data_IF_881629069428
#
_entry.id   IF_881629069428
#
_cell.length_a   1.000
_cell.length_b   1.000
_cell.length_c   1.000
_cell.angle_alpha   90.00
_cell.angle_beta   90.00
_cell.angle_gamma   90.00
#
_symmetry.space_group_name_H-M   'P 1'
#
loop_
_entity.id
_entity.type
_entity.pdbx_description
1 polymer ?
#
# COMPACT_ATOMS: atom_id res chain seq x y z
N UNK A 1 13.37 22.31 -37.00
CA UNK A 1 12.93 20.93 -36.17
C UNK A 1 12.11 20.35 -35.93
N UNK A 2 10.59 20.36 -36.17
CA UNK A 2 9.59 20.50 -35.22
C UNK A 2 8.82 19.25 -35.17
N UNK A 3 9.04 19.64 -33.53
CA UNK A 3 8.46 18.41 -32.88
C UNK A 3 6.86 18.17 -33.24
N UNK A 4 6.53 16.87 -33.98
CA UNK A 4 5.22 16.21 -34.36
C UNK A 4 4.26 16.02 -33.13
N UNK A 5 3.19 16.93 -32.70
CA UNK A 5 2.05 16.73 -31.86
C UNK A 5 1.81 15.14 -32.95
N UNK A 6 1.50 14.23 -32.19
CA UNK A 6 0.72 12.76 -32.25
C UNK A 6 -0.29 13.22 -31.80
N UNK A 7 -1.68 14.13 -32.10
CA UNK A 7 -3.09 13.73 -32.08
C UNK A 7 -3.50 12.41 -31.64
N UNK A 8 -3.81 11.93 -30.18
CA UNK A 8 -3.89 10.62 -30.82
C UNK A 8 -6.11 10.60 -30.49
N UNK A 9 -6.31 10.99 -31.84
CA UNK A 9 -7.67 10.87 -31.96
C UNK A 9 -8.03 9.97 -33.27
N UNK A 10 -7.71 8.65 -33.07
CA UNK A 10 -8.10 7.35 -33.49
C UNK A 10 -8.46 6.04 -33.05
N UNK A 11 -8.91 5.13 -33.33
CA UNK A 11 -8.84 4.17 -32.85
C UNK A 11 -8.02 2.97 -32.95
N UNK A 12 -7.13 3.30 -32.26
CA UNK A 12 -5.94 2.63 -32.06
C UNK A 12 -6.08 1.10 -30.95
N UNK A 13 -5.60 -0.05 -32.04
CA UNK A 13 -5.76 -1.67 -31.07
C UNK A 13 -5.72 -1.55 -30.06
N UNK A 14 -6.10 -1.88 -28.91
CA UNK A 14 -5.14 -1.66 -27.53
C UNK A 14 -4.23 -3.09 -27.70
N UNK A 15 -3.32 -3.26 -29.02
CA UNK A 15 -2.41 -4.33 -28.56
C UNK A 15 -0.48 -3.99 -28.41
N UNK A 16 -0.37 -2.65 -28.51
CA UNK A 16 0.72 -2.26 -28.28
C UNK A 16 1.21 -1.16 -27.12
N UNK A 17 0.56 -1.72 -26.23
CA UNK A 17 0.93 -1.16 -24.87
C UNK A 17 2.19 -2.04 -24.34
N UNK A 18 3.72 -1.64 -24.57
CA UNK A 18 5.14 -2.08 -23.83
C UNK A 18 4.66 -1.13 -22.51
N UNK A 19 5.59 -2.17 -21.76
CA UNK A 19 5.42 -1.44 -20.26
C UNK A 19 6.74 -0.67 -20.45
N UNK A 20 7.84 -0.41 -21.14
CA UNK A 20 8.81 0.49 -21.79
C UNK A 20 8.39 1.87 -21.92
N UNK A 21 6.87 2.01 -23.02
CA UNK A 21 6.63 2.85 -23.18
C UNK A 21 5.60 3.69 -22.94
N UNK A 22 5.19 3.33 -21.68
CA UNK A 22 4.48 3.83 -20.61
C UNK A 22 4.96 5.37 -20.20
N UNK A 23 4.43 6.32 -20.64
CA UNK A 23 4.75 7.68 -19.75
C UNK A 23 4.04 7.57 -18.28
N UNK A 24 5.39 7.22 -17.81
CA UNK A 24 5.03 7.03 -16.30
C UNK A 24 5.12 8.73 -15.44
N UNK A 25 5.73 9.70 -16.28
CA UNK A 25 5.20 11.27 -16.10
C UNK A 25 3.79 11.28 -15.74
N UNK A 26 2.73 10.80 -16.89
CA UNK A 26 1.85 11.40 -17.24
C UNK A 26 0.84 9.99 -15.87
N UNK A 27 0.74 9.13 -15.77
CA UNK A 27 0.35 7.92 -14.95
C UNK A 27 0.34 9.00 -13.41
N UNK A 28 1.76 9.37 -13.32
CA UNK A 28 1.72 9.54 -11.46
C UNK A 28 1.30 10.77 -11.80
N UNK A 29 1.15 11.95 -12.29
CA UNK A 29 0.51 12.81 -12.57
C UNK A 29 -1.60 12.87 -12.50
N UNK A 30 -1.96 11.73 -13.28
CA UNK A 30 -3.52 11.38 -12.57
C UNK A 30 -3.80 11.03 -11.23
N UNK A 31 -3.04 10.12 -11.33
CA UNK A 31 -2.94 9.48 -10.03
C UNK A 31 -2.52 10.41 -9.02
N UNK A 32 -2.13 10.80 -8.70
CA UNK A 32 -1.76 12.46 -7.44
C UNK A 32 -3.15 13.69 -7.27
N UNK A 33 -3.72 13.65 -9.12
CA UNK A 33 -4.74 14.44 -9.34
C UNK A 33 -5.96 14.02 -8.53
N UNK A 34 -6.10 12.89 -8.91
CA UNK A 34 -6.95 11.96 -7.84
C UNK A 34 -7.08 11.94 -6.58
N UNK A 35 -5.72 11.76 -5.42
CA UNK A 35 -5.19 11.79 -4.36
C UNK A 35 -5.53 13.28 -4.02
N UNK A 36 -5.29 14.28 -4.59
CA UNK A 36 -5.42 15.57 -3.99
C UNK A 36 -7.16 15.84 -3.91
N UNK A 37 -7.77 15.54 -5.19
CA UNK A 37 -9.17 15.27 -4.84
C UNK A 37 -9.56 14.75 -3.77
N UNK A 38 -9.10 13.22 -3.41
CA UNK A 38 -9.84 12.82 -2.08
C UNK A 38 -9.21 14.01 -1.10
N UNK A 39 -7.77 14.00 -0.60
CA UNK A 39 -7.54 14.93 0.13
C UNK A 39 -8.25 16.68 0.28
N UNK A 40 -8.84 16.69 -0.89
CA UNK A 40 -9.66 17.89 -0.18
C UNK A 40 -11.09 17.80 0.07
N UNK A 41 -11.89 16.74 -0.55
CA UNK A 41 -12.41 16.24 -0.07
C UNK A 41 -12.85 15.69 1.40
N UNK A 42 -12.18 14.79 1.91
CA UNK A 42 -11.89 14.68 3.39
C UNK A 42 -11.61 15.83 4.12
N UNK A 43 -11.13 17.39 3.87
CA UNK A 43 -11.15 18.42 3.92
C UNK A 43 -12.07 18.84 4.26
N UNK A 44 -13.06 18.87 3.66
CA UNK A 44 -14.31 19.39 3.65
C UNK A 44 -15.08 18.46 4.12
N UNK A 45 -15.08 17.71 5.17
CA UNK A 45 -15.78 15.86 5.67
C UNK A 45 -16.98 16.14 3.92
N UNK A 46 -16.69 15.81 3.16
CA UNK A 46 -17.41 15.17 2.16
C UNK A 46 -17.54 13.67 2.09
N UNK A 47 -17.56 12.92 2.62
CA UNK A 47 -17.14 11.08 2.67
C UNK A 47 -17.77 10.11 1.76
N UNK A 48 -18.85 10.67 1.50
CA UNK A 48 -19.36 9.93 0.43
C UNK A 48 -18.69 10.46 -0.88
N UNK A 49 -17.80 11.66 -0.63
CA UNK A 49 -17.15 12.07 -2.31
C UNK A 49 -16.00 11.32 -1.88
N UNK A 50 -15.21 10.87 -1.42
CA UNK A 50 -13.87 10.32 -0.34
C UNK A 50 -14.44 8.67 -1.46
N UNK A 51 -15.46 7.98 -1.09
CA UNK A 51 -15.67 6.79 -1.33
C UNK A 51 -15.87 6.09 -2.82
N UNK A 52 -16.38 7.55 -3.52
CA UNK A 52 -16.58 7.88 -4.95
C UNK A 52 -15.25 8.06 -5.89
N UNK A 53 -14.30 8.68 -5.28
CA UNK A 53 -13.34 8.80 -5.78
C UNK A 53 -12.01 8.05 -5.13
N UNK A 54 -12.16 7.08 -4.42
CA UNK A 54 -11.33 5.98 -3.81
C UNK A 54 -11.90 5.03 -4.85
N UNK A 55 -13.00 4.90 -4.85
CA UNK A 55 -13.43 3.72 -6.08
C UNK A 55 -13.15 3.98 -7.03
N UNK A 56 -13.02 5.53 -7.63
CA UNK A 56 -12.30 5.95 -9.38
C UNK A 56 -11.18 5.51 -9.31
N UNK A 57 -10.40 5.82 -8.57
CA UNK A 57 -8.43 5.43 -8.37
C UNK A 57 -8.80 4.05 -8.47
N UNK A 58 -9.13 3.30 -7.47
CA UNK A 58 -8.81 2.16 -7.75
C UNK A 58 -9.43 1.26 -8.91
N UNK A 59 -10.23 2.08 -9.16
CA UNK A 59 -10.53 1.04 -10.94
C UNK A 59 -9.61 1.58 -12.28
N UNK A 60 -9.37 2.79 -11.78
CA UNK A 60 -8.29 3.52 -13.32
C UNK A 60 -7.06 2.67 -13.47
N UNK A 61 -7.14 2.48 -14.51
CA UNK A 61 -5.74 2.29 -15.55
C UNK A 61 -4.41 2.35 -15.08
N UNK A 62 -4.40 3.66 -15.01
CA UNK A 62 -2.99 4.27 -14.44
C UNK A 62 -2.77 4.05 -13.12
N UNK A 63 -3.48 3.84 -12.05
CA UNK A 63 -3.65 3.66 -10.68
C UNK A 63 -3.10 2.00 -10.35
N UNK A 64 -3.62 1.04 -11.29
CA UNK A 64 -3.11 0.09 -11.40
C UNK A 64 -1.86 -0.62 -11.64
N UNK A 65 -1.46 0.53 -12.74
CA UNK A 65 0.11 0.27 -13.71
C UNK A 65 0.71 0.86 -12.38
N UNK A 66 0.98 1.51 -11.66
CA UNK A 66 1.35 2.53 -10.60
C UNK A 66 1.42 1.18 -9.79
N UNK A 67 0.41 0.56 -9.41
CA UNK A 67 0.28 -0.43 -8.16
C UNK A 67 1.70 -1.75 -8.19
N UNK A 68 1.37 -2.09 -9.70
CA UNK A 68 2.10 -3.13 -10.40
C UNK A 68 3.54 -2.54 -10.45
N UNK A 69 3.98 -1.81 -10.56
CA UNK A 69 4.94 -0.80 -10.75
C UNK A 69 5.92 -1.04 -9.12
N UNK A 70 5.32 -0.24 -8.37
CA UNK A 70 5.49 -0.43 -6.77
C UNK A 70 5.88 -1.91 -6.45
N UNK A 71 5.45 -2.94 -6.34
CA UNK A 71 5.24 -4.21 -6.13
C UNK A 71 6.92 -4.80 -7.28
N UNK A 72 6.59 -4.40 -8.64
CA UNK A 72 7.76 -4.77 -9.15
C UNK A 72 9.18 -4.55 -9.12
N UNK A 73 8.94 -3.30 -8.48
CA UNK A 73 10.35 -2.57 -8.48
C UNK A 73 10.80 -2.84 -6.89
N UNK A 74 10.00 -3.26 -5.83
CA UNK A 74 10.54 -3.75 -4.20
C UNK A 74 11.36 -4.72 -4.82
N UNK A 75 12.30 -4.62 -3.83
CA UNK A 75 13.23 -5.78 -3.78
C UNK A 75 12.92 -7.35 -3.68
N UNK A 76 11.52 -7.17 -2.75
CA UNK A 76 10.78 -8.70 -2.41
C UNK A 76 9.60 -9.03 -3.09
N UNK A 77 10.00 -8.03 -4.78
CA UNK A 77 9.23 -8.61 -6.23
C UNK A 77 9.62 -9.78 -6.60
N UNK A 78 11.27 -10.47 -6.42
CA UNK A 78 11.38 -11.69 -6.61
C UNK A 78 11.45 -13.00 -5.89
N UNK A 79 10.94 -12.75 -4.51
CA UNK A 79 10.16 -13.83 -3.90
C UNK A 79 8.36 -13.83 -4.02
N UNK A 80 8.45 -15.24 -4.46
CA UNK A 80 7.44 -15.40 -5.02
C UNK A 80 6.07 -15.68 -3.59
N UNK A 81 4.84 -15.84 -3.47
CA UNK A 81 3.84 -16.08 -2.33
C UNK A 81 3.56 -17.60 -2.53
N UNK A 82 2.82 -18.31 -2.30
CA UNK A 82 2.07 -19.90 -2.37
C UNK A 82 2.16 -20.34 -3.37
N UNK A 83 1.67 -18.94 -4.40
CA UNK A 83 1.06 -19.53 -5.68
C UNK A 83 2.42 -19.75 -6.96
N UNK A 84 3.74 -19.20 -6.67
CA UNK A 84 5.08 -19.51 -7.02
C UNK A 84 5.44 -18.29 -8.29
N UNK A 85 4.69 -17.74 -8.18
CA UNK A 85 4.34 -16.77 -9.37
C UNK A 85 5.34 -15.58 -9.45
N UNK A 86 5.78 -15.10 -10.06
CA UNK A 86 6.67 -13.14 -10.32
C UNK A 86 6.22 -13.12 -11.68
N UNK A 87 6.18 -12.01 -11.69
CA UNK A 87 5.83 -11.05 -13.03
C UNK A 87 7.49 -10.33 -13.57
N UNK A 88 8.28 -11.44 -14.64
CA UNK A 88 9.42 -10.81 -14.89
C UNK A 88 9.32 -9.45 -16.35
N UNK A 89 8.55 -10.40 -17.22
CA UNK A 89 8.28 -9.65 -18.36
C UNK A 89 7.29 -8.76 -18.42
N UNK A 90 7.86 -7.73 -19.14
CA UNK A 90 6.51 -6.19 -19.93
C UNK A 90 5.56 -6.73 -19.81
N UNK A 91 5.00 -7.63 -20.12
CA UNK A 91 3.18 -8.18 -20.61
C UNK A 91 2.78 -8.91 -19.91
N UNK A 92 3.62 -9.69 -18.85
CA UNK A 92 3.25 -10.02 -17.79
C UNK A 92 2.69 -9.04 -16.57
N UNK A 93 3.53 -8.02 -16.90
CA UNK A 93 3.43 -6.86 -16.03
C UNK A 93 1.94 -5.83 -16.38
N UNK A 94 1.77 -6.13 -17.50
CA UNK A 94 0.44 -5.38 -17.87
C UNK A 94 -0.54 -6.03 -17.71
N UNK A 95 -0.63 -7.54 -18.10
CA UNK A 95 -1.70 -8.80 -17.98
C UNK A 95 -1.93 -8.75 -16.46
N UNK A 96 -0.79 -8.52 -15.23
CA UNK A 96 -0.98 -8.15 -14.03
C UNK A 96 -2.25 -6.76 -13.58
N UNK A 97 -1.62 -5.98 -14.27
CA UNK A 97 -2.60 -4.59 -14.02
C UNK A 97 -3.91 -4.50 -14.73
N UNK A 98 -4.28 -5.40 -15.10
CA UNK A 98 -5.54 -5.55 -16.37
C UNK A 98 -6.28 -6.58 -15.45
N UNK A 99 -5.86 -7.47 -14.77
CA UNK A 99 -6.14 -8.35 -13.80
C UNK A 99 -6.28 -7.53 -12.26
N UNK A 100 -6.26 -6.87 -12.04
CA UNK A 100 -6.19 -6.24 -10.55
C UNK A 100 -8.02 -5.65 -10.74
N UNK A 101 -8.93 -6.77 -10.83
CA UNK A 101 -10.22 -6.33 -10.45
C UNK A 101 -10.62 -6.66 -9.24
N UNK A 102 -11.74 -6.01 -8.57
CA UNK A 102 -12.43 -6.12 -7.41
C UNK A 102 -13.06 -7.62 -7.64
N UNK A 103 -14.17 -7.35 -8.63
CA UNK A 103 -15.06 -8.78 -9.04
C UNK A 103 -14.70 -9.71 -9.04
N UNK A 104 -14.73 -10.88 -8.31
CA UNK A 104 -14.16 -11.71 -8.69
C UNK A 104 -12.23 -12.23 -7.72
N UNK A 105 -12.12 -10.99 -6.84
CA UNK A 105 -11.32 -11.31 -6.04
C UNK A 105 -10.96 -12.36 -5.25
N UNK A 106 -10.30 -13.27 -5.26
CA UNK A 106 -9.88 -14.42 -3.71
C UNK A 106 -8.82 -14.08 -3.49
N UNK A 107 -8.76 -13.79 -2.07
CA UNK A 107 -7.24 -14.09 -1.57
C UNK A 107 -6.42 -14.90 -1.42
N UNK A 108 -6.03 -15.33 -1.53
CA UNK A 108 -4.73 -16.72 -1.45
C UNK A 108 -3.85 -16.24 0.18
N UNK A 109 -3.86 -17.61 0.88
CA UNK A 109 -2.97 -17.71 2.28
C UNK A 109 -1.38 -17.28 2.07
N UNK A 110 -0.90 -16.49 2.65
CA UNK A 110 0.38 -15.91 2.93
C UNK A 110 1.43 -17.27 3.39
N UNK A 111 3.12 -16.98 2.09
CA UNK A 111 3.36 -17.76 2.91
C UNK A 111 4.58 -17.39 3.86
N UNK A 112 4.60 -18.02 5.29
CA UNK A 112 5.23 -17.74 6.25
C UNK A 112 6.35 -18.58 6.24
N UNK A 113 7.73 -16.95 6.25
CA UNK A 113 9.28 -17.92 6.38
C UNK A 113 9.61 -16.78 7.53
N UNK A 114 10.76 -17.73 8.60
CA UNK A 114 11.30 -17.00 9.15
C UNK A 114 12.72 -16.03 9.36
N UNK A 115 13.23 -14.60 9.60
CA UNK A 115 14.14 -13.95 9.71
C UNK A 115 14.74 -14.20 11.13
N UNK A 116 15.86 -14.81 11.02
CA UNK A 116 16.54 -14.42 12.35
C UNK A 116 17.27 -13.24 12.84
N UNK A 117 16.59 -12.44 13.92
CA UNK A 117 17.03 -11.99 14.69
C UNK A 117 18.79 -11.85 15.28
N UNK A 118 19.37 -10.99 15.47
CA UNK A 118 21.03 -10.90 16.32
C UNK A 118 20.69 -11.37 17.62
N UNK A 119 19.54 -11.82 18.07
CA UNK A 119 19.31 -12.15 19.57
C UNK A 119 18.69 -13.78 19.52
N UNK A 120 19.25 -14.16 18.43
CA UNK A 120 18.91 -15.64 17.80
C UNK A 120 17.57 -16.40 18.09
N UNK A 121 16.70 -15.16 18.07
CA UNK A 121 15.01 -15.21 18.24
C UNK A 121 14.68 -15.24 16.67
N UNK A 122 13.48 -16.17 16.21
CA UNK A 122 13.13 -16.07 14.69
C UNK A 122 11.53 -14.72 14.63
N UNK A 123 12.16 -14.35 13.81
CA UNK A 123 10.91 -13.16 13.53
C UNK A 123 9.82 -13.48 11.93
N UNK A 124 8.71 -14.05 12.09
CA UNK A 124 7.64 -14.82 11.37
C UNK A 124 7.44 -13.46 10.27
N UNK A 125 7.75 -13.93 9.03
CA UNK A 125 7.17 -12.81 7.97
C UNK A 125 6.38 -13.92 7.55
N UNK A 126 5.15 -12.62 6.67
CA UNK A 126 3.74 -13.03 5.80
C UNK A 126 3.86 -12.67 4.76
N UNK A 127 4.31 -13.75 3.34
CA UNK A 127 4.97 -13.23 2.25
C UNK A 127 3.28 -13.45 1.35
N UNK A 128 2.54 -12.06 0.93
CA UNK A 128 1.71 -12.38 0.52
C UNK A 128 2.14 -12.70 -1.38
N UNK A 129 1.04 -13.34 -2.10
CA UNK A 129 1.39 -13.40 -3.61
C UNK A 129 1.52 -11.80 -4.36
N UNK A 130 2.40 -11.90 -5.26
CA UNK A 130 2.33 -10.84 -5.88
C UNK A 130 0.82 -9.97 -6.55
N UNK A 131 -0.22 -10.75 -6.68
CA UNK A 131 -1.58 -10.25 -7.36
C UNK A 131 -1.91 -9.46 -5.66
N UNK A 132 -1.95 -10.27 -4.58
CA UNK A 132 -2.32 -9.57 -3.43
C UNK A 132 -1.75 -8.37 -3.23
N UNK A 133 0.01 -8.42 -3.28
CA UNK A 133 0.56 -7.08 -2.63
C UNK A 133 0.04 -5.88 -3.86
N UNK A 134 -0.38 -6.20 -4.93
CA UNK A 134 -0.47 -5.29 -5.72
C UNK A 134 -2.22 -4.72 -5.73
N UNK A 135 -3.08 -5.63 -5.16
CA UNK A 135 -4.30 -4.55 -4.44
C UNK A 135 -4.02 -4.33 -3.52
N UNK A 136 -3.14 -4.83 -2.86
CA UNK A 136 -3.15 -3.80 -1.76
C UNK A 136 -1.97 -2.17 -1.52
N UNK A 137 -1.12 -2.67 -2.55
CA UNK A 137 -0.76 -1.53 -2.94
C UNK A 137 -1.62 -0.51 -3.89
N UNK A 138 -2.45 -0.66 -4.60
CA UNK A 138 -3.80 0.17 -5.28
C UNK A 138 -4.09 0.30 -4.29
N UNK A 139 -5.15 -0.38 -3.11
CA UNK A 139 -5.55 -0.22 -2.24
C UNK A 139 -5.16 1.59 -1.06
N UNK A 140 -4.08 1.30 -1.03
CA UNK A 140 -2.92 2.03 -0.52
C UNK A 140 -2.91 3.30 -0.85
N UNK A 141 -2.64 3.57 -2.25
CA UNK A 141 -2.51 4.97 -3.01
C UNK A 141 -4.24 5.47 -2.66
N UNK A 142 -5.22 4.87 -2.81
CA UNK A 142 -6.29 5.54 -2.22
C UNK A 142 -6.64 5.82 -0.47
N UNK A 143 -5.66 5.16 -0.19
CA UNK A 143 -5.73 5.51 1.24
C UNK A 143 -5.21 7.00 2.21
N UNK A 144 -3.60 6.43 1.42
CA UNK A 144 -2.65 7.46 1.70
C UNK A 144 -3.44 9.32 1.76
N UNK A 145 -3.94 9.60 0.84
CA UNK A 145 -4.51 10.88 1.10
C UNK A 145 -5.61 11.22 1.81
N UNK A 146 -6.11 9.60 2.75
CA UNK A 146 -7.11 10.07 3.62
C UNK A 146 -6.09 9.79 5.30
N UNK A 147 -5.25 8.94 5.10
CA UNK A 147 -4.42 9.13 6.23
C UNK A 147 -3.89 10.36 6.49
N UNK A 148 -3.25 10.75 5.30
CA UNK A 148 -2.42 12.10 5.37
C UNK A 148 -3.29 13.14 5.93
N UNK A 149 -4.06 13.57 5.87
CA UNK A 149 -5.06 14.62 6.05
C UNK A 149 -5.37 14.26 7.37
N UNK A 150 -6.03 12.61 8.16
CA UNK A 150 -5.69 12.62 9.51
C UNK A 150 -4.95 12.48 11.12
N UNK A 151 -3.64 12.47 9.70
CA UNK A 151 -2.24 11.41 11.01
C UNK A 151 -2.15 13.40 11.67
N UNK A 152 -1.30 12.60 12.76
CA UNK A 152 -1.12 14.26 13.51
C UNK A 152 0.13 14.76 13.02
N UNK A 153 0.25 15.91 13.00
CA UNK A 153 1.47 17.03 12.55
C UNK A 153 2.79 16.32 13.37
N UNK A 154 2.98 15.31 14.15
CA UNK A 154 4.22 15.14 14.96
C UNK A 154 4.23 13.20 14.58
N UNK A 155 3.65 13.06 13.98
CA UNK A 155 3.71 10.78 13.32
C UNK A 155 4.57 11.63 12.24
N UNK A 156 5.56 10.96 12.46
CA UNK A 156 6.86 10.55 11.51
C UNK A 156 7.21 9.20 10.48
N UNK A 157 6.94 7.94 11.08
CA UNK A 157 6.87 7.13 11.14
C UNK A 157 5.79 6.53 9.46
N UNK A 158 6.63 5.76 8.75
CA UNK A 158 5.87 4.84 7.51
C UNK A 158 5.15 6.12 6.60
N UNK A 159 5.18 7.12 6.78
CA UNK A 159 4.86 8.64 5.86
C UNK A 159 5.60 8.70 4.47
N UNK A 160 4.86 9.26 3.50
CA UNK A 160 5.85 9.61 2.61
C UNK A 160 6.18 11.25 2.81
N UNK A 161 7.64 11.01 2.47
CA UNK A 161 8.33 12.20 2.63
C UNK A 161 8.43 12.86 4.04
N UNK A 162 8.24 12.07 5.10
CA UNK A 162 8.97 12.30 6.42
C UNK A 162 10.03 11.22 6.64
N UNK A 163 11.27 11.71 7.22
CA UNK A 163 12.24 10.75 7.43
C UNK A 163 11.96 10.98 9.53
N UNK A 164 13.30 10.03 9.47
CA UNK A 164 13.77 9.88 11.05
C UNK A 164 14.22 11.07 11.39
N UNK A 165 15.10 12.05 11.00
CA UNK A 165 15.86 13.28 10.31
C UNK A 165 14.86 14.83 10.99
N UNK A 166 13.28 14.49 10.27
CA UNK A 166 12.34 15.23 11.03
C UNK A 166 11.90 15.41 12.24
N UNK A 167 12.13 13.94 12.51
CA UNK A 167 11.50 13.49 14.00
C UNK A 167 12.79 13.85 15.08
N UNK A 168 13.44 14.04 14.68
CA UNK A 168 15.37 14.18 15.28
C UNK A 168 14.85 15.92 15.50
N UNK A 169 14.77 16.79 14.59
CA UNK A 169 14.36 17.95 14.47
C UNK A 169 13.66 18.50 15.52
N UNK A 170 12.61 17.71 15.06
CA UNK A 170 11.51 18.43 16.12
C UNK A 170 11.72 18.09 17.63
N UNK A 171 12.34 16.66 18.10
CA UNK A 171 12.81 17.04 19.32
C UNK A 171 13.79 17.93 19.47
N UNK A 172 15.14 18.62 18.71
CA UNK A 172 16.05 19.19 19.48
C UNK A 172 14.63 20.69 19.32
N UNK A 173 14.07 20.96 18.56
CA UNK A 173 13.43 22.17 18.37
C UNK A 173 12.26 22.39 19.84
N UNK A 174 12.13 20.84 20.62
CA UNK A 174 11.06 20.99 21.87
C UNK A 174 11.95 21.17 23.16
N UNK A 175 13.14 20.55 22.69
CA UNK A 175 13.96 20.31 23.86
C UNK A 175 15.16 21.21 24.48
N UNK A 176 15.61 22.01 23.09
CA UNK A 176 16.73 23.06 23.28
C UNK A 176 15.93 24.77 23.42
N UNK A 177 14.84 24.91 24.15
CA UNK A 177 14.13 25.80 24.60
C UNK A 177 14.30 26.03 25.98
N UNK A 178 14.81 27.56 26.80
CA UNK A 178 15.03 27.69 27.97
C UNK A 178 13.67 26.85 28.79
N UNK A 179 12.75 27.23 28.18
CA UNK A 179 11.67 26.32 29.12
C UNK A 179 11.29 24.94 28.78
N UNK A 180 11.97 23.75 28.24
CA UNK A 180 12.06 23.03 27.60
C UNK A 180 11.12 21.64 29.12
N UNK A 181 10.86 20.53 28.67
CA UNK A 181 10.66 19.40 29.64
C UNK A 181 11.80 19.36 30.49
N UNK A 182 11.91 19.03 31.93
CA UNK A 182 13.41 18.00 32.46
C UNK A 182 12.83 16.99 32.72
N UNK A 183 11.77 16.38 32.31
CA UNK A 183 11.64 14.99 32.14
C UNK A 183 10.94 14.61 30.68
N UNK A 184 11.28 13.20 30.32
CA UNK A 184 10.80 12.30 29.09
C UNK A 184 10.43 11.28 29.41
N UNK A 185 9.04 10.85 28.82
CA UNK A 185 8.64 9.59 28.89
C UNK A 185 8.73 8.86 27.99
N UNK A 186 9.64 7.56 28.16
CA UNK A 186 10.18 6.35 26.90
C UNK A 186 8.86 5.65 26.92
N UNK A 187 7.86 5.49 25.70
CA UNK A 187 7.24 4.21 26.10
C UNK A 187 7.07 3.47 24.35
N UNK A 188 6.69 2.42 24.97
CA UNK A 188 6.81 1.37 23.42
C UNK A 188 5.75 0.69 23.27
N UNK A 189 4.78 0.06 22.12
CA UNK A 189 3.64 -0.76 22.32
C UNK A 189 4.09 -1.95 21.88
N UNK A 190 3.91 -3.14 23.03
CA UNK A 190 4.47 -4.50 22.94
C UNK A 190 3.56 -4.96 21.69
N UNK A 191 4.41 -5.56 20.89
CA UNK A 191 3.29 -6.44 20.03
C UNK A 191 2.02 -5.91 19.23
N UNK A 192 2.78 -4.20 18.62
CA UNK A 192 1.58 -3.77 17.85
C UNK A 192 0.56 -4.22 16.59
N UNK A 193 1.42 -4.93 16.34
CA UNK A 193 0.78 -5.74 14.45
C UNK A 193 0.05 -7.42 15.37
N UNK A 194 0.47 -7.53 16.44
CA UNK A 194 -0.11 -8.99 16.54
C UNK A 194 -1.26 -9.01 17.40
N UNK A 195 -1.26 -7.62 18.25
CA UNK A 195 -2.73 -7.19 19.13
C UNK A 195 -3.40 -6.66 18.47
N UNK A 196 -3.62 -6.30 17.32
CA UNK A 196 -4.39 -5.45 16.34
C UNK A 196 -5.93 -6.04 16.24
N UNK A 197 -6.66 -5.70 16.60
CA UNK A 197 -8.30 -5.91 16.56
C UNK A 197 -8.97 -5.46 15.01
N UNK A 198 -9.34 -6.67 14.34
CA UNK A 198 -9.58 -7.09 13.17
C UNK A 198 -10.81 -6.23 12.76
N UNK A 199 -11.99 -5.79 14.23
CA UNK A 199 -12.99 -5.45 13.97
C UNK A 199 -12.98 -3.74 14.35
N UNK A 200 -11.86 -3.86 14.82
CA UNK A 200 -11.76 -1.96 15.09
C UNK A 200 -11.30 -1.38 13.81
N UNK A 201 -10.80 -2.70 12.95
CA UNK A 201 -9.66 -1.72 11.67
C UNK A 201 -11.19 -1.85 10.58
N UNK A 202 -11.73 -2.67 10.71
CA UNK A 202 -13.18 -2.65 9.81
C UNK A 202 -14.11 -1.32 10.02
N UNK A 203 -13.93 -1.04 11.64
CA UNK A 203 -14.71 0.07 11.58
C UNK A 203 -14.05 1.33 11.34
N UNK A 204 -12.63 1.68 11.47
CA UNK A 204 -12.14 2.93 11.64
C UNK A 204 -11.06 3.38 10.49
N UNK A 205 -11.29 2.20 9.19
CA UNK A 205 -10.03 2.14 8.01
C UNK A 205 -11.56 2.76 7.16
N UNK A 206 -11.31 3.77 6.51
CA UNK A 206 -12.86 4.29 5.22
C UNK A 206 -12.14 3.29 3.91
N UNK A 207 -11.76 2.30 3.56
CA UNK A 207 -12.38 1.24 2.61
C UNK A 207 -12.85 0.27 2.90
N UNK A 208 -13.01 -0.51 1.71
CA UNK A 208 -14.10 -1.42 1.25
C UNK A 208 -13.80 -2.65 2.29
N UNK A 209 -14.87 -2.44 2.79
CA UNK A 209 -14.49 -3.53 4.02
C UNK A 209 -14.47 -4.98 3.84
N UNK A 210 -15.11 -5.48 2.49
CA UNK A 210 -15.14 -6.79 2.00
C UNK A 210 -13.54 -7.19 1.64
N UNK A 211 -12.96 -6.86 0.79
CA UNK A 211 -11.72 -6.65 0.29
C UNK A 211 -10.65 -6.68 1.78
N UNK A 212 -10.85 -5.87 2.92
CA UNK A 212 -10.52 -5.75 4.00
C UNK A 212 -10.35 -7.14 4.79
N UNK A 213 -11.60 -7.07 4.72
CA UNK A 213 -12.36 -8.31 5.35
C UNK A 213 -11.26 -10.14 4.92
N UNK A 214 -11.37 -9.69 3.33
CA UNK A 214 -10.33 -10.75 2.71
C UNK A 214 -9.13 -10.96 2.98
N UNK A 215 -8.76 -9.85 3.21
CA UNK A 215 -7.05 -9.86 3.62
C UNK A 215 -6.94 -10.15 5.24
N UNK A 216 -7.82 -9.95 6.09
CA UNK A 216 -7.91 -10.23 7.61
C UNK A 216 -7.84 -11.78 7.66
N UNK A 217 -8.87 -12.23 6.90
CA UNK A 217 -8.94 -13.99 6.77
C UNK A 217 -7.96 -14.59 5.97
N UNK A 218 -7.15 -14.34 5.44
CA UNK A 218 -6.30 -14.96 4.32
C UNK A 218 -5.84 -15.72 4.59
N UNK A 219 -5.62 -15.64 6.12
CA UNK A 219 -4.52 -17.32 6.77
C UNK A 219 -3.33 -16.92 6.47
N UNK A 220 -2.30 -18.01 6.68
CA UNK A 220 -1.12 -18.39 6.33
C UNK A 220 -0.71 -19.67 5.91
N UNK A 221 0.52 -19.99 5.49
CA UNK A 221 0.83 -21.23 5.42
C UNK A 221 2.14 -21.64 6.26
N UNK A 222 2.13 -22.37 6.59
CA UNK A 222 3.86 -23.26 7.62
C UNK A 222 3.74 -24.63 7.34
N UNK A 223 4.56 -25.06 6.56
CA UNK A 223 4.91 -26.30 6.83
C UNK A 223 4.27 -27.45 5.94
N UNK A 224 3.43 -26.40 4.78
CA UNK A 224 2.10 -27.25 4.50
C UNK A 224 0.97 -27.07 4.42
N UNK A 225 0.68 -26.54 6.43
CA UNK A 225 -0.21 -26.71 6.84
C UNK A 225 -0.81 -25.28 6.62
N UNK A 226 -2.17 -25.28 6.69
CA UNK A 226 -2.80 -24.22 6.72
C UNK A 226 -3.70 -23.79 8.17
N UNK A 227 -3.00 -22.36 8.25
CA UNK A 227 -3.58 -22.09 9.64
C UNK A 227 -4.46 -20.75 9.44
N UNK A 228 -5.31 -20.89 10.16
CA UNK A 228 -6.08 -19.92 10.36
C UNK A 228 -5.60 -18.34 10.96
N UNK A 229 -5.64 -17.31 10.58
CA UNK A 229 -5.44 -15.77 11.15
C UNK A 229 -6.25 -15.36 11.86
N UNK A 230 -6.07 -15.48 13.90
CA UNK A 230 -7.30 -15.53 14.36
C UNK A 230 -7.16 -14.13 15.30
N UNK A 231 -5.69 -13.79 15.11
CA UNK A 231 -5.85 -12.16 16.23
C UNK A 231 -4.22 -11.68 15.10
N UNK A 232 -4.25 -10.23 14.92
CA UNK A 232 -3.38 -9.75 14.58
C UNK A 232 -3.32 -9.65 12.67
N UNK A 233 -2.48 -8.78 12.11
CA UNK A 233 -2.28 -8.64 11.17
C UNK A 233 -0.90 -9.22 10.58
N UNK A 234 -1.53 -9.75 10.01
CA UNK A 234 0.50 -10.36 9.49
C UNK A 234 1.09 -9.51 8.59
N UNK A 235 2.67 -10.12 9.19
CA UNK A 235 3.61 -8.93 9.02
C UNK A 235 4.01 -8.92 7.40
N UNK A 236 4.56 -8.11 6.91
CA UNK A 236 4.70 -8.31 5.36
C UNK A 236 3.34 -7.27 4.24
N UNK A 237 1.88 -7.59 5.03
CA UNK A 237 1.24 -6.54 4.37
C UNK A 237 1.61 -5.08 3.86
N UNK A 238 1.16 -4.44 2.40
CA UNK A 238 1.45 -3.44 2.08
C UNK A 238 0.85 -2.21 2.56
N UNK A 239 -0.33 -2.83 2.87
CA UNK A 239 -1.11 -2.10 3.30
C UNK A 239 -0.88 -1.11 4.99
N UNK A 240 -0.01 -2.15 5.50
CA UNK A 240 0.08 -1.50 7.51
C UNK A 240 1.86 -1.24 7.27
N UNK A 241 2.16 -0.97 5.75
CA UNK A 241 3.70 -0.47 6.12
C UNK A 241 3.60 0.68 5.45
#
# INVERSE_FOLDING_TARGET
MTAMNLTLTGASSASDLTWETINWGQVREEVKRLQLRIAKAVREKRYNKVKALQWLLTNSFSSKLLAVKRVTQNPGSKTPGVDGVIWRTPEQKINAARSLQRRGYKTQPLHRIYIPKKDGRQRPLSIPPLKCRSMQSLHLLALEPVAEMRADKNAYGFRPKRSTADAIQQCFNALARKAAPSWILEGDIRACFDSLSGTWLQDNIPMDKILLTKWLRAGYIEEKTLHPTFDGVPQGAFLLV
#
